data_IF_493029512899
#
_entry.id   IF_493029512899
#
_cell.length_a   1.000
_cell.length_b   1.000
_cell.length_c   1.000
_cell.angle_alpha   90.00
_cell.angle_beta   90.00
_cell.angle_gamma   90.00
#
_symmetry.space_group_name_H-M   'P 1'
#
loop_
_entity.id
_entity.type
_entity.pdbx_description
1 polymer ?
#
# COMPACT_ATOMS: atom_id res chain seq x y z
N UNK A 1 -51.37 36.32 8.15
CA UNK A 1 -50.29 36.95 6.70
C UNK A 1 -49.15 36.49 8.01
N UNK A 2 -48.56 35.38 6.28
CA UNK A 2 -46.94 35.25 5.99
C UNK A 2 -45.95 35.33 7.23
N UNK A 3 -44.84 34.27 7.29
CA UNK A 3 -44.50 33.38 6.03
C UNK A 3 -43.28 32.63 6.98
N UNK A 4 -43.05 30.81 6.52
CA UNK A 4 -42.27 30.69 6.05
C UNK A 4 -40.99 29.82 6.81
N UNK A 5 -41.61 28.70 7.01
CA UNK A 5 -40.42 27.18 7.04
C UNK A 5 -39.33 27.81 6.08
N UNK A 6 -38.46 27.64 7.03
CA UNK A 6 -36.50 27.23 7.14
C UNK A 6 -36.14 25.91 7.15
N UNK A 7 -36.51 25.04 6.35
CA UNK A 7 -35.56 24.09 6.15
C UNK A 7 -34.12 24.58 6.10
N UNK A 8 -33.56 24.51 7.34
CA UNK A 8 -31.72 24.16 7.63
C UNK A 8 -31.40 22.54 7.08
N UNK A 9 -31.83 22.54 5.64
CA UNK A 9 -31.45 21.00 5.41
C UNK A 9 -29.74 21.90 5.37
N UNK A 10 -29.25 21.41 6.07
CA UNK A 10 -27.61 21.18 6.62
C UNK A 10 -27.27 20.63 5.43
N UNK A 11 -26.72 21.05 4.21
CA UNK A 11 -26.29 20.10 3.47
C UNK A 11 -25.66 18.90 3.73
N UNK A 12 -25.99 17.64 3.58
CA UNK A 12 -25.60 16.73 3.60
C UNK A 12 -24.16 16.40 2.63
N UNK A 13 -23.24 16.98 2.65
CA UNK A 13 -22.16 16.70 1.95
C UNK A 13 -22.02 14.94 1.45
N UNK A 14 -22.89 14.58 0.56
CA UNK A 14 -22.66 13.87 -0.49
C UNK A 14 -20.78 13.79 -0.24
N UNK A 15 -20.51 12.93 0.46
CA UNK A 15 -19.15 12.54 0.59
C UNK A 15 -19.32 11.56 -0.85
N UNK A 16 -19.21 11.92 -2.03
CA UNK A 16 -18.56 11.51 -3.56
C UNK A 16 -17.07 10.87 -2.86
N UNK A 17 -18.06 9.20 -2.62
CA UNK A 17 -16.45 8.46 -2.73
C UNK A 17 -16.27 8.25 -4.08
N UNK A 18 -15.11 9.26 -4.04
CA UNK A 18 -14.24 9.25 -5.67
C UNK A 18 -14.08 7.64 -4.94
N UNK A 19 -13.63 6.97 -6.29
CA UNK A 19 -13.39 5.79 -6.04
C UNK A 19 -11.38 5.45 -5.18
N UNK A 20 -11.49 5.07 -4.19
CA UNK A 20 -10.12 5.38 -3.52
C UNK A 20 -9.22 4.86 -4.47
N UNK A 21 -8.59 5.34 -5.40
CA UNK A 21 -7.47 4.61 -6.15
C UNK A 21 -7.18 4.02 -5.62
N UNK A 22 -6.88 2.46 -5.86
CA UNK A 22 -6.03 1.56 -4.72
C UNK A 22 -4.50 1.53 -5.07
N UNK A 23 -4.23 2.74 -4.10
CA UNK A 23 -2.36 3.04 -4.05
C UNK A 23 -1.93 1.82 -3.45
N UNK A 24 -1.11 1.10 -4.42
CA UNK A 24 -0.47 -0.08 -4.10
C UNK A 24 0.56 0.18 -2.67
N UNK A 25 0.49 -0.59 -1.86
CA UNK A 25 0.91 -0.42 -0.78
C UNK A 25 2.55 -0.52 -0.77
N UNK A 26 3.50 0.24 -0.25
CA UNK A 26 4.76 -0.09 -0.58
C UNK A 26 5.61 -0.34 0.78
N UNK A 27 6.28 -1.73 0.96
CA UNK A 27 7.05 -2.40 1.93
C UNK A 27 8.26 -1.63 1.87
N UNK A 28 8.42 -1.71 3.34
CA UNK A 28 10.29 -1.31 4.20
C UNK A 28 11.08 -2.84 3.60
N UNK A 29 12.35 -2.28 4.33
CA UNK A 29 12.47 -3.93 4.32
C UNK A 29 12.91 -4.61 5.47
N UNK A 30 12.41 -4.29 6.67
CA UNK A 30 11.73 -4.74 7.72
C UNK A 30 10.91 -5.76 7.26
N UNK A 31 9.38 -4.92 6.96
CA UNK A 31 8.28 -6.05 6.74
C UNK A 31 8.76 -6.67 5.90
N UNK A 32 9.29 -6.65 4.41
CA UNK A 32 10.30 -7.73 3.84
C UNK A 32 10.69 -8.59 4.50
N UNK A 33 11.60 -8.87 5.55
CA UNK A 33 12.46 -9.72 6.19
C UNK A 33 11.73 -10.29 6.91
N UNK A 34 10.44 -9.63 7.37
CA UNK A 34 8.95 -10.53 8.31
C UNK A 34 8.24 -11.50 7.32
N UNK A 35 7.79 -10.99 5.86
CA UNK A 35 6.77 -11.89 5.07
C UNK A 35 8.21 -13.16 4.67
N UNK A 36 9.45 -12.98 4.41
CA UNK A 36 10.09 -14.21 3.60
C UNK A 36 10.79 -14.82 5.15
N UNK A 37 10.82 -14.22 6.02
CA UNK A 37 11.27 -15.18 7.69
C UNK A 37 13.28 -14.85 7.37
N UNK A 38 13.34 -13.45 6.62
CA UNK A 38 15.16 -13.34 6.26
C UNK A 38 15.91 -12.41 7.19
N UNK A 39 16.69 -11.83 7.74
CA UNK A 39 17.22 -10.66 8.19
C UNK A 39 16.97 -9.74 7.48
N UNK A 40 16.85 -8.19 8.01
CA UNK A 40 16.80 -7.36 7.26
C UNK A 40 18.07 -6.91 6.02
N UNK A 41 19.16 -6.58 6.94
CA UNK A 41 20.71 -6.90 5.56
C UNK A 41 20.13 -7.64 4.65
N UNK A 42 19.89 -9.31 4.54
CA UNK A 42 19.65 -10.42 3.34
C UNK A 42 18.55 -9.56 2.66
N UNK A 43 17.38 -8.93 3.02
CA UNK A 43 16.56 -8.70 2.17
C UNK A 43 17.18 -8.02 0.66
N UNK A 44 17.97 -7.06 1.45
CA UNK A 44 19.02 -6.17 -0.19
C UNK A 44 19.91 -6.81 -1.07
N UNK A 45 20.13 -7.99 -0.22
CA UNK A 45 20.94 -8.86 -1.31
C UNK A 45 19.80 -10.29 -1.71
N UNK A 46 19.10 -10.39 -1.35
CA UNK A 46 18.10 -11.26 -2.00
C UNK A 46 17.05 -10.97 -3.32
N UNK A 47 16.36 -9.52 -2.75
CA UNK A 47 15.39 -9.14 -2.97
C UNK A 47 15.75 -7.91 -3.48
N UNK A 48 17.09 -7.06 -3.79
CA UNK A 48 17.40 -5.77 -3.93
C UNK A 48 16.70 -5.48 -5.19
N UNK A 49 16.94 -6.26 -6.06
CA UNK A 49 16.44 -5.75 -7.97
C UNK A 49 15.05 -5.90 -8.09
N UNK A 50 14.22 -6.14 -7.06
CA UNK A 50 12.86 -5.56 -7.11
C UNK A 50 12.00 -4.74 -6.57
N UNK A 51 13.41 -3.69 -5.56
CA UNK A 51 13.40 -2.78 -4.94
C UNK A 51 13.17 -1.33 -5.91
N UNK A 52 11.95 -0.93 -5.66
CA UNK A 52 12.22 0.73 -6.11
C UNK A 52 12.53 1.84 -5.16
N UNK A 53 13.42 2.75 -5.65
CA UNK A 53 14.21 3.75 -5.44
C UNK A 53 12.81 5.18 -5.15
N UNK A 54 12.61 5.62 -3.84
CA UNK A 54 11.93 6.24 -4.29
C UNK A 54 12.53 7.43 -3.84
N UNK A 55 13.76 7.76 -3.30
CA UNK A 55 14.40 8.71 -3.06
C UNK A 55 16.33 8.53 -2.54
N UNK A 56 17.30 8.94 -2.45
CA UNK A 56 18.46 8.63 -2.36
C UNK A 56 18.60 7.67 -0.88
N UNK A 57 19.04 6.60 -1.50
CA UNK A 57 19.10 5.32 -0.17
C UNK A 57 17.91 4.81 0.51
N UNK A 58 16.88 5.29 -0.30
CA UNK A 58 15.55 5.04 0.69
C UNK A 58 15.20 4.08 -0.52
N UNK A 59 14.95 2.63 -0.78
CA UNK A 59 14.49 1.55 -0.87
C UNK A 59 12.74 0.61 -0.34
N UNK A 60 11.97 0.39 -1.48
CA UNK A 60 11.03 0.13 -1.29
C UNK A 60 10.35 -1.04 -2.21
N UNK A 61 9.48 -1.80 -1.33
CA UNK A 61 9.38 -3.02 -2.54
C UNK A 61 7.67 -2.93 -2.63
N UNK A 62 6.98 -3.24 -4.05
CA UNK A 62 5.52 -3.28 -3.61
C UNK A 62 5.30 -4.77 -3.12
N UNK A 63 4.08 -4.29 -2.48
CA UNK A 63 3.10 -6.07 -1.68
C UNK A 63 3.27 -7.10 -3.04
N UNK A 64 2.94 -6.66 -4.10
CA UNK A 64 2.54 -7.62 -5.41
C UNK A 64 3.49 -8.67 -5.76
N UNK A 65 4.72 -7.54 -5.89
CA UNK A 65 6.51 -8.74 -6.40
C UNK A 65 6.33 -9.25 -5.26
N UNK A 66 6.44 -9.16 -3.76
CA UNK A 66 6.85 -9.73 -2.59
C UNK A 66 5.71 -11.01 -2.87
N UNK A 67 4.65 -10.55 -3.11
CA UNK A 67 3.65 -11.73 -3.11
C UNK A 67 3.74 -12.99 -3.87
N UNK A 68 4.09 -12.36 -4.99
CA UNK A 68 4.62 -13.62 -6.19
C UNK A 68 5.74 -14.37 -6.28
N UNK A 69 6.73 -13.35 -5.32
CA UNK A 69 7.50 -14.34 -4.82
C UNK A 69 7.52 -15.16 -4.03
N UNK A 70 7.07 -15.16 -3.02
CA UNK A 70 6.48 -16.38 -2.21
C UNK A 70 6.09 -17.48 -2.11
N UNK A 71 4.64 -17.11 -3.72
CA UNK A 71 3.81 -18.60 -4.27
C UNK A 71 5.13 -18.85 -5.17
N UNK A 72 5.87 -17.89 -6.09
CA UNK A 72 6.85 -19.15 -6.90
C UNK A 72 7.73 -19.89 -5.91
N UNK A 73 8.00 -19.46 -4.73
CA UNK A 73 9.25 -20.18 -3.98
C UNK A 73 8.17 -21.36 -2.98
N UNK A 74 6.66 -21.09 -3.10
CA UNK A 74 5.88 -22.00 -2.44
C UNK A 74 5.90 -23.27 -4.04
N UNK A 75 6.10 -22.98 -5.03
CA UNK A 75 5.46 -23.94 -5.98
C UNK A 75 6.76 -24.52 -6.49
N UNK A 76 7.87 -24.01 -6.40
CA UNK A 76 9.49 -24.89 -6.34
C UNK A 76 10.14 -25.85 -5.33
N UNK A 77 9.00 -25.89 -4.40
CA UNK A 77 9.52 -26.82 -3.32
C UNK A 77 8.80 -28.01 -3.78
#
# INVERSE_FOLDING_TARGET
>A
MSLGDRKDQGLRLERSSAPAVAVEPLLTAAEVGRLLAIPTKRVYEVVGQLAIQLAPHTLRWRSSDIATLIEERRRNK
#
